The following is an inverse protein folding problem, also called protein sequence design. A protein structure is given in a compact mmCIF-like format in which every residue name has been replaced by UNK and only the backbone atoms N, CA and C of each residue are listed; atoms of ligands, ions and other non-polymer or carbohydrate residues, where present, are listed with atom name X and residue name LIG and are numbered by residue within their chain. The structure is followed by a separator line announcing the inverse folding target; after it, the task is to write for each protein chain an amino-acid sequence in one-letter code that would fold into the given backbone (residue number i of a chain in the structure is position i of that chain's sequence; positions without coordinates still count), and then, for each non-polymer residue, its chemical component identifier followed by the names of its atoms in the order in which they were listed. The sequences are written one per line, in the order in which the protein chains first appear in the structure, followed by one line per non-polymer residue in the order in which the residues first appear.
data_IF_565575232993
#
_entry.id   IF_565575232993
#
_cell.length_a   1.000
_cell.length_b   1.000
_cell.length_c   1.000
_cell.angle_alpha   90.00
_cell.angle_beta   90.00
_cell.angle_gamma   90.00
#
_symmetry.space_group_name_H-M   'P 1'
#
loop_
_entity.id
_entity.type
_entity.pdbx_description
1 polymer ?
#
# COMPACT_ATOMS: atom_id res chain seq x y z
N UNK A 1 -38.65 29.71 -3.73
CA UNK A 1 -38.49 30.27 -4.90
C UNK A 1 -36.99 29.41 -4.94
N UNK A 2 -36.07 29.35 -3.43
CA UNK A 2 -34.67 29.31 -3.30
C UNK A 2 -34.46 27.41 -3.38
N UNK A 3 -35.64 26.74 -2.80
CA UNK A 3 -35.32 25.27 -3.28
C UNK A 3 -35.39 25.09 -4.24
N UNK A 4 -36.86 25.36 -5.12
CA UNK A 4 -36.81 24.82 -6.65
C UNK A 4 -35.58 24.99 -7.58
N UNK A 5 -35.17 26.28 -7.20
CA UNK A 5 -33.23 26.56 -7.88
C UNK A 5 -32.48 24.96 -7.69
N UNK A 6 -32.17 25.69 -6.11
CA UNK A 6 -31.34 24.41 -5.91
C UNK A 6 -31.15 22.85 -6.04
N UNK A 7 -32.65 22.67 -6.24
CA UNK A 7 -32.88 21.20 -6.73
C UNK A 7 -32.68 20.86 -8.08
N UNK A 8 -33.16 22.11 -9.28
CA UNK A 8 -32.73 21.91 -10.81
C UNK A 8 -31.37 22.17 -10.68
N UNK A 9 -30.37 22.83 -9.44
CA UNK A 9 -28.76 22.63 -9.77
C UNK A 9 -28.47 21.52 -9.73
N UNK A 10 -28.94 20.62 -8.55
CA UNK A 10 -28.54 19.63 -8.12
C UNK A 10 -28.86 18.08 -9.67
N UNK A 11 -30.30 18.55 -10.00
CA UNK A 11 -30.41 17.77 -11.29
C UNK A 11 -29.53 18.30 -12.54
N UNK A 12 -29.03 19.21 -12.36
CA UNK A 12 -28.48 19.76 -13.63
C UNK A 12 -27.16 18.91 -13.31
N UNK A 13 -25.96 19.39 -12.32
CA UNK A 13 -24.79 18.60 -11.63
C UNK A 13 -25.24 17.03 -12.04
N UNK A 14 -26.05 16.65 -11.44
CA UNK A 14 -25.88 15.08 -11.74
C UNK A 14 -26.05 14.34 -12.98
N UNK A 15 -26.88 15.15 -14.03
CA UNK A 15 -27.09 14.83 -15.00
C UNK A 15 -25.55 15.05 -16.17
N UNK A 16 -24.74 15.63 -15.76
CA UNK A 16 -23.28 15.96 -16.14
C UNK A 16 -22.81 15.03 -15.32
N UNK A 17 -22.68 14.73 -14.17
CA UNK A 17 -21.95 13.36 -13.94
C UNK A 17 -21.99 12.74 -14.44
N UNK A 18 -23.68 12.02 -14.64
CA UNK A 18 -23.64 10.62 -15.49
C UNK A 18 -23.47 11.00 -16.61
N UNK A 19 -23.01 11.80 -17.31
CA UNK A 19 -22.90 12.05 -18.73
C UNK A 19 -21.11 12.17 -18.84
N UNK A 20 -20.50 12.44 -17.92
CA UNK A 20 -18.99 12.72 -17.51
C UNK A 20 -18.93 10.44 -17.23
N UNK A 21 -19.59 9.97 -16.54
CA UNK A 21 -19.14 8.49 -16.10
C UNK A 21 -19.08 7.73 -17.41
N UNK A 22 -20.45 8.00 -18.09
CA UNK A 22 -20.47 7.26 -19.62
C UNK A 22 -19.46 7.28 -20.57
N UNK A 23 -19.01 8.58 -21.06
CA UNK A 23 -18.11 9.23 -21.45
C UNK A 23 -16.95 8.17 -21.13
N UNK A 24 -16.69 8.47 -19.76
CA UNK A 24 -15.39 7.90 -19.62
C UNK A 24 -15.31 5.98 -19.43
N UNK A 25 -16.57 5.56 -19.09
CA UNK A 25 -16.99 4.50 -19.13
C UNK A 25 -16.46 3.66 -21.02
N UNK A 26 -16.64 4.38 -21.93
CA UNK A 26 -16.96 4.16 -23.13
C UNK A 26 -15.24 4.25 -23.74
N UNK A 27 -14.71 5.52 -23.53
CA UNK A 27 -13.19 5.07 -23.68
C UNK A 27 -12.35 4.70 -22.98
N UNK A 28 -12.68 3.96 -21.63
CA UNK A 28 -12.00 2.54 -21.28
C UNK A 28 -12.62 1.34 -21.59
N UNK A 29 -13.06 1.15 -22.31
CA UNK A 29 -13.99 0.41 -22.77
C UNK A 29 -13.24 -0.37 -24.18
N UNK A 30 -13.18 1.07 -24.62
CA UNK A 30 -12.34 1.13 -26.51
C UNK A 30 -11.15 0.53 -26.34
N UNK A 31 -10.45 1.53 -25.27
CA UNK A 31 -9.07 1.12 -24.17
C UNK A 31 -8.75 -0.74 -24.25
N UNK A 32 -9.87 -1.02 -23.48
CA UNK A 32 -9.57 -2.23 -22.62
C UNK A 32 -9.83 -3.83 -24.32
N UNK A 33 -10.70 -3.02 -24.91
CA UNK A 33 -11.30 -3.99 -25.84
C UNK A 33 -10.39 -5.11 -26.23
N UNK A 34 -8.88 -4.34 -27.10
CA UNK A 34 -8.32 -5.02 -27.72
C UNK A 34 -7.18 -6.07 -26.18
N UNK A 35 -7.03 -6.01 -25.23
CA UNK A 35 -6.74 -6.59 -24.03
C UNK A 35 -7.87 -8.14 -23.83
N UNK A 36 -8.86 -7.73 -24.01
CA UNK A 36 -10.07 -8.34 -23.11
C UNK A 36 -10.39 -9.25 -24.12
N UNK A 37 -10.16 -8.90 -25.72
CA UNK A 37 -10.63 -10.01 -26.64
C UNK A 37 -9.76 -10.88 -26.96
N UNK A 38 -8.67 -10.83 -26.70
CA UNK A 38 -7.13 -11.71 -26.75
C UNK A 38 -7.53 -13.02 -26.24
N UNK A 39 -8.44 -13.23 -25.54
CA UNK A 39 -8.86 -13.80 -24.72
C UNK A 39 -9.57 -15.30 -25.54
N UNK A 40 -8.60 -16.36 -25.59
CA UNK A 40 -8.72 -17.94 -26.44
C UNK A 40 -9.98 -17.89 -27.07
N UNK A 41 -10.54 -18.19 -28.07
CA UNK A 41 -11.39 -19.63 -29.02
C UNK A 41 -12.62 -19.78 -28.36
N UNK A 42 -13.53 -19.09 -27.46
CA UNK A 42 -14.71 -19.44 -27.33
C UNK A 42 -15.40 -18.22 -26.71
N UNK A 43 -16.79 -18.07 -27.26
CA UNK A 43 -18.10 -17.44 -27.26
C UNK A 43 -18.12 -15.69 -26.65
N UNK A 44 -18.41 -14.90 -27.84
CA UNK A 44 -19.05 -13.76 -27.46
C UNK A 44 -19.07 -13.65 -25.87
N UNK A 45 -20.33 -14.20 -25.22
CA UNK A 45 -21.06 -13.94 -24.44
C UNK A 45 -19.95 -14.05 -22.98
N UNK A 46 -18.83 -14.85 -22.94
CA UNK A 46 -17.79 -14.09 -22.07
C UNK A 46 -17.33 -12.98 -22.29
N UNK A 47 -17.00 -12.01 -23.67
CA UNK A 47 -16.70 -10.69 -23.30
C UNK A 47 -17.83 -9.60 -22.49
N UNK A 48 -19.33 -9.85 -23.10
CA UNK A 48 -19.94 -8.85 -22.71
C UNK A 48 -20.32 -8.70 -21.27
N UNK A 49 -19.90 -10.01 -20.31
CA UNK A 49 -20.40 -10.23 -19.34
C UNK A 49 -18.77 -9.35 -18.47
N UNK A 50 -17.63 -9.54 -19.32
CA UNK A 50 -16.53 -8.56 -18.56
C UNK A 50 -16.18 -6.85 -19.10
N UNK A 51 -17.64 -6.77 -19.66
CA UNK A 51 -17.23 -5.43 -20.23
C UNK A 51 -19.17 -4.92 -19.30
N UNK A 52 -19.58 -5.63 -18.85
CA UNK A 52 -20.45 -5.23 -17.49
C UNK A 52 -20.16 -5.45 -16.31
N UNK A 53 -18.74 -5.59 -15.55
CA UNK A 53 -18.56 -5.92 -14.46
C UNK A 53 -17.25 -5.20 -14.71
N UNK A 54 -16.72 -3.97 -15.60
CA UNK A 54 -16.01 -3.34 -15.93
C UNK A 54 -16.65 -2.21 -15.77
N UNK A 55 -17.91 -2.11 -16.39
CA UNK A 55 -18.64 -0.72 -16.23
C UNK A 55 -19.19 -0.66 -14.81
N UNK A 56 -19.52 -1.78 -13.82
CA UNK A 56 -19.47 -1.34 -12.36
C UNK A 56 -18.57 -1.15 -11.97
N UNK A 57 -17.43 -1.64 -12.36
CA UNK A 57 -15.97 -1.35 -11.36
C UNK A 57 -15.78 0.54 -12.14
N UNK A 58 -15.78 1.01 -13.08
CA UNK A 58 -15.59 2.29 -13.05
C UNK A 58 -16.80 3.12 -12.90
N UNK A 59 -18.05 2.80 -12.69
CA UNK A 59 -19.17 3.95 -12.13
C UNK A 59 -19.00 3.69 -10.57
N UNK A 60 -18.52 2.89 -9.64
CA UNK A 60 -17.74 2.63 -8.53
C UNK A 60 -17.05 3.66 -7.98
N UNK A 61 -15.75 3.52 -9.15
CA UNK A 61 -14.26 4.10 -8.95
C UNK A 61 -15.05 5.87 -9.24
N UNK A 62 -15.58 5.99 -9.99
CA UNK A 62 -16.02 7.53 -10.47
C UNK A 62 -16.77 8.22 -9.07
N UNK A 63 -17.96 7.32 -8.77
CA UNK A 63 -18.48 7.77 -7.15
C UNK A 63 -17.89 8.13 -6.20
N UNK A 64 -16.86 7.10 -6.01
CA UNK A 64 -15.86 7.26 -5.06
C UNK A 64 -14.92 8.52 -5.32
N UNK A 65 -14.24 8.72 -6.47
CA UNK A 65 -13.83 9.85 -6.63
C UNK A 65 -14.51 11.26 -6.29
N UNK A 66 -15.50 11.37 -6.67
CA UNK A 66 -16.33 12.50 -6.09
C UNK A 66 -16.96 12.63 -4.64
N UNK A 67 -16.54 11.75 -3.94
CA UNK A 67 -16.75 11.75 -2.55
C UNK A 67 -15.92 12.11 -1.77
N UNK A 68 -15.10 11.50 -2.25
CA UNK A 68 -13.30 11.70 -1.99
C UNK A 68 -13.21 13.42 -2.08
N UNK A 69 -13.31 13.83 -2.89
CA UNK A 69 -13.31 15.07 -3.44
C UNK A 69 -14.28 16.30 -2.66
N UNK A 70 -15.36 15.58 -2.23
CA UNK A 70 -16.24 16.22 -1.16
C UNK A 70 -15.96 16.45 0.50
N UNK A 71 -14.91 15.85 0.47
CA UNK A 71 -14.47 15.32 1.71
C UNK A 71 -13.03 16.67 1.89
N UNK A 72 -13.45 17.87 2.37
CA UNK A 72 -12.60 18.72 2.94
C UNK A 72 -11.08 18.54 3.90
N UNK A 73 -11.67 17.56 4.65
CA UNK A 73 -10.67 17.44 5.94
C UNK A 73 -10.09 15.64 5.89
N UNK A 74 -10.10 15.61 4.59
CA UNK A 74 -9.58 14.25 4.09
C UNK A 74 -8.79 14.43 2.90
N UNK A 75 -7.17 14.08 3.28
CA UNK A 75 -6.37 14.14 2.32
C UNK A 75 -6.34 12.66 2.02
N UNK A 76 -6.16 12.37 0.72
CA UNK A 76 -6.04 11.32 -0.05
C UNK A 76 -4.78 11.22 -0.53
N UNK A 77 -3.57 9.65 -0.34
CA UNK A 77 -2.35 10.01 -0.97
C UNK A 77 -2.16 8.66 -1.02
N UNK A 78 -1.83 8.39 -2.28
CA UNK A 78 -1.18 6.99 -2.96
C UNK A 78 -0.18 7.08 -3.00
N UNK A 79 0.79 6.75 -1.89
CA UNK A 79 2.14 6.24 -1.73
C UNK A 79 2.79 5.18 -2.15
N UNK A 80 3.73 5.71 -2.76
CA UNK A 80 5.00 5.30 -3.79
C UNK A 80 5.08 3.90 -3.36
N UNK A 81 5.06 2.62 -4.10
CA UNK A 81 5.55 1.42 -3.84
C UNK A 81 6.59 1.18 -5.03
N UNK A 82 7.83 1.04 -4.67
CA UNK A 82 9.07 0.96 -5.18
C UNK A 82 9.19 -0.79 -6.04
N UNK A 83 9.73 -0.55 -6.50
CA UNK A 83 10.44 -1.69 -7.58
C UNK A 83 11.93 -2.37 -6.56
N UNK A 84 11.81 -3.55 -6.14
CA UNK A 84 12.71 -3.49 -5.50
C UNK A 84 12.82 -3.22 -3.59
N UNK A 85 11.58 -3.34 -3.34
CA UNK A 85 11.10 -2.57 -1.72
C UNK A 85 11.13 -3.85 -1.11
N UNK A 86 11.60 -3.78 0.21
CA UNK A 86 10.48 -5.24 1.22
C UNK A 86 9.43 -4.75 0.96
N UNK A 87 8.68 -6.05 1.02
CA UNK A 87 7.28 -6.40 1.35
C UNK A 87 6.97 -5.78 2.57
N UNK A 88 6.04 -4.65 2.96
CA UNK A 88 5.30 -4.51 3.99
C UNK A 88 3.69 -4.71 4.16
N UNK A 89 3.39 -5.61 4.95
CA UNK A 89 1.94 -6.42 5.09
C UNK A 89 0.96 -5.74 5.94
N UNK A 90 1.11 -4.15 5.90
CA UNK A 90 0.58 -3.02 6.79
C UNK A 90 0.04 -2.26 5.32
N UNK A 91 0.63 -2.52 4.37
CA UNK A 91 0.41 -1.51 3.29
C UNK A 91 0.50 -2.11 1.89
N UNK A 92 0.64 -3.84 1.88
CA UNK A 92 0.71 -4.12 0.47
C UNK A 92 -0.01 -5.44 0.85
N UNK A 93 -0.19 -6.13 -0.52
CA UNK A 93 -0.89 -7.41 -0.66
C UNK A 93 -0.29 -7.92 -1.68
N UNK A 94 0.15 -9.26 -1.46
CA UNK A 94 1.02 -10.74 -2.48
C UNK A 94 0.00 -11.40 -3.18
N UNK A 95 -0.19 -11.15 -4.44
CA UNK A 95 -0.86 -11.68 -5.35
C UNK A 95 -0.16 -13.28 -5.63
N UNK A 96 0.83 -13.31 -5.45
CA UNK A 96 1.98 -14.78 -5.62
C UNK A 96 1.96 -15.22 -4.65
N UNK A 97 1.41 -14.82 -2.99
CA UNK A 97 1.62 -15.93 -1.72
C UNK A 97 1.69 -16.82 -1.42
N UNK A 98 1.00 -17.89 -2.07
CA UNK A 98 1.13 -19.41 -1.93
C UNK A 98 2.56 -19.87 -2.76
N UNK A 99 3.31 -18.95 -3.92
CA UNK A 99 4.27 -19.37 -4.08
C UNK A 99 5.19 -19.25 -3.31
N UNK A 100 5.14 -17.71 -2.88
CA UNK A 100 6.26 -17.53 -2.06
C UNK A 100 6.42 -18.02 -0.42
N UNK A 101 5.38 -18.55 0.24
CA UNK A 101 5.40 -20.00 1.00
C UNK A 101 6.07 -20.78 0.53
N UNK A 102 5.54 -21.03 -0.57
CA UNK A 102 6.36 -22.91 -0.99
C UNK A 102 7.77 -22.41 -1.74
N UNK A 103 8.33 -21.37 -1.42
CA UNK A 103 9.83 -21.33 -1.92
C UNK A 103 10.51 -20.79 -0.73
N UNK A 104 9.52 -20.96 0.19
CA UNK A 104 10.20 -20.05 1.52
C UNK A 104 11.89 -20.23 1.99
N UNK A 105 12.86 -19.59 1.87
CA UNK A 105 13.92 -19.63 2.41
C UNK A 105 14.00 -20.35 3.74
N UNK A 106 13.42 -20.15 4.40
CA UNK A 106 12.87 -19.93 5.88
C UNK A 106 12.64 -21.68 6.45
N UNK A 107 12.90 -22.34 7.30
CA UNK A 107 11.95 -23.47 7.70
C UNK A 107 11.57 -22.93 9.06
N UNK A 108 10.21 -23.90 9.25
CA UNK A 108 9.84 -23.68 10.15
C UNK A 108 10.66 -24.87 11.56
N UNK A 109 11.23 -24.28 12.58
CA UNK A 109 12.03 -24.75 13.82
C UNK A 109 11.13 -24.85 14.56
N UNK A 110 10.89 -26.26 15.38
CA UNK A 110 10.35 -26.32 16.89
C UNK A 110 10.94 -25.78 17.82
N UNK A 111 11.38 -24.47 18.38
CA UNK A 111 12.12 -24.07 19.19
C UNK A 111 11.52 -24.35 21.15
N UNK A 112 11.53 -25.52 21.85
CA UNK A 112 11.19 -25.56 22.93
C UNK A 112 9.53 -25.08 23.15
N UNK A 113 8.62 -25.73 22.26
CA UNK A 113 7.31 -26.08 21.57
C UNK A 113 6.57 -24.56 21.03
N UNK A 114 7.77 -23.73 20.84
CA UNK A 114 7.37 -22.75 19.76
C UNK A 114 8.44 -22.70 18.10
N UNK A 115 7.28 -22.62 17.26
CA UNK A 115 7.15 -22.94 15.97
C UNK A 115 8.21 -21.39 15.18
N UNK A 116 9.22 -21.66 15.33
CA UNK A 116 10.20 -19.87 14.89
C UNK A 116 10.74 -20.27 13.40
N UNK A 117 11.02 -19.29 12.65
CA UNK A 117 11.33 -19.22 10.89
C UNK A 117 12.99 -19.38 11.47
N UNK A 118 13.60 -20.06 10.81
CA UNK A 118 14.89 -20.07 10.55
C UNK A 118 15.72 -20.08 8.94
N UNK A 119 16.17 -19.24 8.23
CA UNK A 119 16.94 -19.21 7.43
C UNK A 119 17.68 -20.09 7.16
N UNK A 120 17.66 -21.14 6.49
CA UNK A 120 18.50 -22.11 5.62
C UNK A 120 19.47 -21.45 5.62
N UNK A 121 21.30 -22.20 5.69
CA UNK A 121 22.34 -21.60 5.72
C UNK A 121 22.51 -21.62 4.13
N UNK A 122 23.02 -20.25 3.67
CA UNK A 122 23.61 -20.04 2.40
C UNK A 122 22.51 -19.28 1.57
N UNK A 123 21.39 -19.32 2.49
CA UNK A 123 19.68 -18.56 1.39
C UNK A 123 19.61 -17.26 2.02
N UNK A 124 21.27 -16.41 2.32
CA UNK A 124 21.30 -15.09 3.37
C UNK A 124 20.83 -14.11 2.14
N UNK A 125 21.35 -14.05 0.67
CA UNK A 125 20.86 -13.48 -0.34
C UNK A 125 19.82 -13.05 -0.93
N UNK A 126 18.63 -14.14 -0.52
CA UNK A 126 17.32 -14.09 -0.73
C UNK A 126 16.18 -14.51 0.52
N UNK A 127 17.01 -13.56 1.64
CA UNK A 127 16.16 -13.36 2.46
C UNK A 127 14.59 -12.25 3.31
N UNK A 128 14.57 -11.60 2.10
CA UNK A 128 13.13 -10.40 2.38
C UNK A 128 12.45 -11.01 1.08
N UNK A 129 11.43 -10.59 1.38
CA UNK A 129 9.88 -10.94 0.14
C UNK A 129 10.01 -9.47 -0.39
N UNK A 130 10.85 -9.48 -1.43
CA UNK A 130 11.11 -8.23 -2.66
C UNK A 130 9.80 -7.91 -3.67
N UNK A 131 9.70 -6.40 -3.98
CA UNK A 131 8.55 -6.22 -4.70
C UNK A 131 9.00 -6.26 -5.82
N UNK A 132 8.78 -7.11 -7.12
CA UNK A 132 9.18 -6.94 -8.59
C UNK A 132 8.35 -6.57 -9.58
N UNK A 133 6.92 -6.65 -9.12
CA UNK A 133 6.19 -5.49 -9.80
C UNK A 133 4.74 -5.14 -9.12
N UNK A 134 4.27 -4.29 -9.14
CA UNK A 134 3.32 -3.28 -8.46
C UNK A 134 2.40 -3.24 -9.64
N UNK A 135 1.25 -3.71 -9.46
CA UNK A 135 0.04 -4.50 -10.30
C UNK A 135 -1.04 -3.57 -9.61
N UNK A 136 -1.20 -2.62 -8.69
CA UNK A 136 -1.79 -2.03 -7.92
C UNK A 136 -1.23 -0.94 -6.92
N UNK A 137 -1.45 0.11 -7.12
CA UNK A 137 -0.82 1.29 -6.33
C UNK A 137 -1.93 1.06 -4.82
N UNK A 138 -1.08 1.49 -3.83
CA UNK A 138 -2.20 1.60 -2.43
C UNK A 138 -2.58 2.88 -2.32
N UNK A 139 -3.94 3.28 -1.30
CA UNK A 139 -4.46 4.38 -1.07
C UNK A 139 -4.52 4.61 0.59
N UNK A 140 -4.05 5.79 1.02
CA UNK A 140 -4.05 6.45 2.30
C UNK A 140 -4.82 7.60 2.16
N UNK A 141 -5.61 7.69 3.43
CA UNK A 141 -6.31 8.44 3.66
C UNK A 141 -6.05 9.23 5.11
N UNK A 142 -5.33 10.55 5.02
CA UNK A 142 -4.95 11.00 6.15
C UNK A 142 -6.12 12.10 6.49
N UNK A 143 -6.41 12.24 8.10
CA UNK A 143 -7.42 13.59 8.47
C UNK A 143 -6.69 13.93 9.31
N UNK A 144 -7.25 15.81 9.62
CA UNK A 144 -6.77 15.93 11.08
C UNK A 144 -7.40 15.41 12.04
N UNK A 145 -6.64 15.93 13.16
CA UNK A 145 -7.28 14.98 14.30
C UNK A 145 -8.32 13.41 14.43
N UNK A 146 -8.72 13.09 15.45
CA UNK A 146 -9.58 11.95 15.51
C UNK A 146 -10.62 11.95 15.23
N UNK A 147 -11.34 12.91 14.97
CA UNK A 147 -12.75 12.52 15.46
C UNK A 147 -13.53 12.02 16.10
N UNK A 148 -14.57 11.68 16.09
CA UNK A 148 -15.39 10.87 16.91
C UNK A 148 -14.75 9.24 17.47
N UNK A 149 -14.00 8.64 16.33
CA UNK A 149 -13.12 7.69 16.53
C UNK A 149 -11.97 7.80 17.38
N UNK A 150 -11.43 9.23 17.22
CA UNK A 150 -10.04 9.15 17.77
C UNK A 150 -10.74 9.93 19.70
N UNK A 151 -11.70 10.40 19.68
CA UNK A 151 -12.51 10.79 21.02
C UNK A 151 -12.74 9.58 21.79
N UNK A 152 -13.25 8.20 20.73
CA UNK A 152 -13.34 7.03 21.75
C UNK A 152 -12.24 6.23 21.80
N UNK A 153 -11.15 6.11 20.85
CA UNK A 153 -10.04 5.33 21.08
C UNK A 153 -8.97 6.36 22.54
N UNK A 154 -9.35 7.62 22.46
CA UNK A 154 -8.77 8.55 23.86
C UNK A 154 -9.72 8.09 24.85
N UNK A 155 -10.91 8.12 24.82
CA UNK A 155 -11.63 7.92 26.03
C UNK A 155 -11.30 6.37 26.61
N UNK A 156 -11.31 4.91 25.84
CA UNK A 156 -11.09 4.13 25.60
C UNK A 156 -9.45 3.51 26.36
N UNK A 157 -8.67 4.57 25.81
CA UNK A 157 -6.96 4.90 26.45
C UNK A 157 -7.29 5.10 27.79
N UNK A 158 -8.11 6.40 28.41
CA UNK A 158 -8.13 6.81 29.51
C UNK A 158 -9.15 5.97 30.33
N UNK A 159 -10.05 5.17 30.11
CA UNK A 159 -10.63 4.23 30.72
C UNK A 159 -9.94 3.08 30.91
N UNK A 160 -8.69 2.19 30.10
CA UNK A 160 -8.20 1.46 30.83
C UNK A 160 -6.79 2.31 31.64
N UNK A 161 -6.59 3.66 31.67
CA UNK A 161 -5.56 3.71 32.27
C UNK A 161 -6.45 4.11 33.51
N UNK A 162 -7.68 4.32 33.46
CA UNK A 162 -8.19 4.22 35.66
C UNK A 162 -8.57 2.85 36.10
N UNK A 163 -7.92 1.85 35.89
CA UNK A 163 -8.00 0.53 36.08
C UNK A 163 -6.90 0.44 36.21
N UNK A 164 -6.25 0.62 37.58
CA UNK A 164 -5.11 0.86 38.28
C UNK A 164 -4.17 -0.39 38.30
N UNK A 165 -3.06 -0.70 37.79
CA UNK A 165 -1.99 -1.69 38.16
C UNK A 165 -0.93 -1.34 36.96
N UNK A 166 -0.74 -0.07 36.30
CA UNK A 166 0.76 0.14 35.91
C UNK A 166 1.89 0.08 36.88
N UNK A 167 3.37 -0.67 36.21
CA UNK A 167 4.36 -0.25 36.73
C UNK A 167 5.20 0.90 37.03
N UNK A 168 5.52 1.51 38.21
CA UNK A 168 6.01 2.73 37.64
C UNK A 168 7.08 3.72 36.82
N UNK A 169 7.70 2.87 36.43
CA UNK A 169 8.43 2.36 35.30
C UNK A 169 7.92 3.78 33.83
N UNK A 170 6.52 3.12 33.68
CA UNK A 170 5.55 3.17 32.77
C UNK A 170 4.75 4.49 32.80
N UNK A 171 4.50 4.54 34.62
CA UNK A 171 4.11 6.23 34.78
C UNK A 171 5.04 6.96 34.39
N UNK A 172 6.39 7.31 34.55
CA UNK A 172 7.06 8.29 34.82
C UNK A 172 7.16 8.37 33.54
N UNK A 173 7.61 7.03 32.76
CA UNK A 173 7.80 7.43 30.96
C UNK A 173 6.49 8.16 30.06
N UNK A 174 5.40 7.57 30.59
CA UNK A 174 3.96 8.43 30.13
C UNK A 174 3.91 9.78 31.00
N UNK A 175 4.20 10.39 31.88
CA UNK A 175 4.32 11.78 32.45
C UNK A 175 5.32 12.23 31.26
N UNK A 176 6.09 12.15 30.94
CA UNK A 176 6.92 12.65 30.53
C UNK A 176 7.05 12.84 28.84
N UNK A 177 6.11 12.20 28.66
CA UNK A 177 5.67 12.39 26.92
C UNK A 177 4.48 13.59 26.65
N UNK A 178 3.96 14.22 28.27
CA UNK A 178 2.96 14.85 28.38
C UNK A 178 3.64 15.99 27.72
N UNK A 179 3.23 16.19 26.09
CA UNK A 179 2.75 17.49 25.63
C UNK A 179 0.77 16.83 25.24
N UNK A 180 0.46 18.18 25.79
CA UNK A 180 -1.47 18.04 25.84
C UNK A 180 -1.75 17.76 24.54
N UNK A 181 -1.66 16.27 23.89
CA UNK A 181 -2.12 15.92 22.68
C UNK A 181 -3.79 15.80 23.26
N UNK A 182 -4.49 16.57 22.12
CA UNK A 182 -6.25 16.14 22.46
C UNK A 182 -6.40 15.72 21.46
N UNK A 183 -8.02 14.93 21.29
CA UNK A 183 -8.14 14.87 19.65
C UNK A 183 -7.92 15.04 18.82
N UNK A 184 -8.02 16.41 18.36
CA UNK A 184 -7.66 17.01 17.52
C UNK A 184 -6.21 17.82 17.14
N UNK A 185 -5.51 17.00 17.61
CA UNK A 185 -3.96 16.92 17.68
C UNK A 185 -3.35 16.06 16.87
N UNK A 186 -2.49 16.07 15.57
CA UNK A 186 -2.31 15.51 14.68
C UNK A 186 -2.49 15.03 13.74
N UNK A 187 -2.40 14.26 12.93
CA UNK A 187 -2.84 13.51 11.59
C UNK A 187 -3.13 12.14 11.87
N UNK A 188 -4.40 11.48 11.89
CA UNK A 188 -4.80 9.82 11.66
C UNK A 188 -4.72 9.27 10.00
N UNK A 189 -3.70 8.32 10.12
CA UNK A 189 -3.70 7.80 8.80
C UNK A 189 -4.13 6.17 8.64
N UNK A 190 -5.19 6.03 7.69
CA UNK A 190 -5.63 4.75 7.94
C UNK A 190 -5.47 4.23 6.25
N UNK A 191 -4.84 3.38 6.06
CA UNK A 191 -4.88 2.16 4.67
C UNK A 191 -6.53 2.21 3.91
N UNK A 192 -6.85 2.59 3.36
CA UNK A 192 -8.27 2.55 2.51
C UNK A 192 -7.88 1.41 1.87
N UNK A 193 -6.87 1.13 0.40
CA UNK A 193 -6.64 -0.02 0.24
C UNK A 193 -4.98 -0.17 -0.15
N UNK A 194 -5.01 -1.56 -0.43
CA UNK A 194 -3.10 -1.77 0.36
C UNK A 194 -2.87 -2.18 -1.34
N UNK A 195 -1.56 -1.78 -1.39
CA UNK A 195 -0.79 -1.91 -2.91
C UNK A 195 -1.14 -3.25 -3.25
N UNK A 196 -0.70 -4.08 -4.18
CA UNK A 196 -1.03 -5.43 -4.75
C UNK A 196 0.36 -5.26 -5.37
N UNK A 197 1.02 -6.40 -4.92
CA UNK A 197 2.73 -6.92 -5.85
C UNK A 197 2.94 -7.93 -5.79
N UNK A 198 3.64 -8.23 -7.57
CA UNK A 198 4.01 -9.46 -7.15
C UNK A 198 5.01 -9.79 -6.40
N UNK A 199 5.65 -10.50 -5.49
CA UNK A 199 7.01 -10.67 -4.70
C UNK A 199 7.69 -11.78 -5.22
N UNK A 200 9.15 -12.12 -4.69
CA UNK A 200 10.16 -12.77 -4.98
C UNK A 200 11.01 -12.41 -4.25
N UNK A 201 11.61 -13.82 -3.71
CA UNK A 201 12.67 -13.97 -2.37
C UNK A 201 13.95 -13.49 -2.82
N UNK A 202 14.36 -12.08 -2.43
CA UNK A 202 15.56 -11.66 -2.67
C UNK A 202 15.96 -10.46 -1.43
N UNK A 203 16.77 -9.63 -1.60
CA UNK A 203 17.49 -9.15 -0.83
C UNK A 203 17.62 -7.45 -1.34
N UNK A 204 16.59 -6.53 -0.38
CA UNK A 204 16.70 -5.39 -0.54
C UNK A 204 18.20 -4.71 -0.12
N UNK A 205 18.46 -3.80 -1.37
CA UNK A 205 19.77 -2.91 -1.18
C UNK A 205 19.49 -1.73 0.19
N UNK A 206 20.60 -2.57 0.83
CA UNK A 206 20.79 -1.14 2.17
C UNK A 206 20.56 0.49 1.99
N UNK A 207 21.04 0.59 0.72
CA UNK A 207 21.31 2.16 0.05
C UNK A 207 19.63 2.33 0.02
N UNK A 208 18.93 1.74 -0.51
CA UNK A 208 17.36 2.17 -0.76
C UNK A 208 16.87 1.74 0.68
N UNK A 209 16.96 1.04 1.49
CA UNK A 209 16.24 1.17 2.90
C UNK A 209 16.63 1.93 4.35
N UNK A 210 17.74 2.32 3.52
CA UNK A 210 18.25 3.21 4.59
C UNK A 210 18.79 4.54 3.88
N UNK A 211 18.77 5.15 2.68
CA UNK A 211 18.79 6.20 2.46
C UNK A 211 18.05 7.22 2.59
N UNK A 212 18.53 8.42 3.64
CA UNK A 212 17.94 9.55 4.06
C UNK A 212 17.81 9.45 5.82
N UNK A 213 17.84 8.55 6.29
CA UNK A 213 18.40 7.96 7.15
C UNK A 213 18.97 8.66 7.91
N UNK A 214 19.37 8.56 9.40
CA UNK A 214 20.31 8.87 10.17
C UNK A 214 21.00 7.85 10.42
N UNK A 215 20.93 6.26 10.00
CA UNK A 215 22.05 5.44 10.14
C UNK A 215 22.65 5.94 8.25
N UNK A 216 22.19 6.20 7.53
CA UNK A 216 23.19 6.33 6.07
C UNK A 216 23.84 7.77 6.31
N UNK A 217 23.25 8.94 7.06
CA UNK A 217 23.99 9.99 7.29
C UNK A 217 24.92 10.02 8.34
N UNK A 218 25.26 8.88 8.81
CA UNK A 218 26.28 8.43 9.85
C UNK A 218 27.50 7.37 8.74
N UNK A 219 26.84 6.75 8.22
CA UNK A 219 27.75 5.81 8.06
C UNK A 219 28.52 6.46 5.78
N UNK A 220 28.14 7.80 5.40
CA UNK A 220 28.48 8.91 4.23
C UNK A 220 29.30 9.63 5.08
N UNK A 221 29.34 10.18 6.64
CA UNK A 221 30.39 11.07 7.63
C UNK A 221 31.64 10.04 7.90
N UNK A 222 31.39 8.56 8.03
CA UNK A 222 32.21 7.65 8.44
C UNK A 222 32.89 7.32 7.31
N UNK A 223 32.67 7.53 5.90
CA UNK A 223 33.60 6.77 4.72
C UNK A 223 33.14 5.14 4.43
N UNK A 224 32.34 4.68 4.97
CA UNK A 224 32.06 3.55 5.13
C UNK A 224 31.76 2.63 3.54
N UNK A 225 32.26 1.73 3.58
CA UNK A 225 32.52 0.55 1.82
C UNK A 225 31.06 0.31 2.23
N UNK A 226 30.07 0.32 3.34
CA UNK A 226 28.98 -0.64 3.10
C UNK A 226 28.31 -0.88 2.04
N UNK A 227 27.85 0.30 1.37
CA UNK A 227 27.02 0.63 -0.10
C UNK A 227 27.73 0.26 -1.37
N UNK A 228 29.17 0.07 -0.93
CA UNK A 228 29.87 -0.51 -2.29
C UNK A 228 30.17 -2.08 -2.14
N UNK A 229 30.33 -2.56 -0.65
CA UNK A 229 30.02 -4.03 -0.74
C UNK A 229 28.92 -4.99 -1.07
N UNK A 230 27.73 -4.08 -0.59
CA UNK A 230 26.25 -4.62 -0.77
C UNK A 230 26.27 -4.44 -2.60
N UNK A 231 26.83 -3.54 -3.32
CA UNK A 231 26.67 -3.65 -4.66
C UNK A 231 27.47 -4.65 -4.91
N UNK A 232 28.20 -5.58 -4.44
CA UNK A 232 29.41 -6.32 -5.06
C UNK A 232 28.17 -7.78 -5.30
N UNK A 233 27.90 -8.44 -6.68
CA UNK A 233 27.10 -9.85 -7.20
C UNK A 233 25.36 -9.10 -7.16
N UNK A 234 25.22 -7.60 -7.22
CA UNK A 234 23.95 -7.33 -7.52
C UNK A 234 24.07 -7.26 -8.74
N UNK A 235 23.12 -7.82 -9.46
CA UNK A 235 23.05 -7.20 -10.81
C UNK A 235 21.37 -6.54 -11.03
N UNK A 236 21.38 -5.27 -11.62
CA UNK A 236 20.65 -4.75 -11.55
C UNK A 236 19.63 -5.47 -13.12
N UNK A 237 18.21 -5.08 -13.33
CA UNK A 237 17.42 -5.75 -13.76
C UNK A 237 17.72 -5.09 -15.62
N UNK A 238 18.58 -3.84 -15.40
CA UNK A 238 18.77 -3.48 -16.85
C UNK A 238 19.80 -4.22 -17.19
N UNK A 239 21.11 -4.68 -16.13
CA UNK A 239 22.22 -5.55 -16.77
C UNK A 239 21.71 -7.09 -16.99
N UNK A 240 20.62 -7.49 -16.27
CA UNK A 240 20.25 -8.88 -16.99
C UNK A 240 18.97 -8.34 -18.54
N UNK A 241 19.05 -7.65 -18.53
CA UNK A 241 18.31 -7.49 -19.81
C UNK A 241 19.35 -7.20 -20.82
N UNK A 242 20.36 -6.58 -20.77
CA UNK A 242 21.29 -6.75 -21.65
C UNK A 242 22.27 -7.78 -21.70
N UNK A 243 22.08 -8.85 -20.57
CA UNK A 243 22.73 -9.63 -21.03
C UNK A 243 21.66 -11.08 -21.70
N UNK A 244 20.70 -10.83 -21.36
CA UNK A 244 19.36 -11.77 -22.60
C UNK A 244 19.55 -11.28 -24.01
N UNK A 245 19.80 -10.06 -24.11
CA UNK A 245 19.46 -9.11 -25.35
C UNK A 245 20.41 -9.34 -26.56
N UNK A 246 22.46 -9.30 -25.11
CA UNK A 246 23.13 -9.75 -26.23
C UNK A 246 23.11 -11.40 -26.26
N UNK A 247 22.83 -12.09 -25.97
CA UNK A 247 22.39 -13.55 -26.12
C UNK A 247 21.55 -14.56 -27.20
N UNK A 248 20.95 -13.10 -27.68
CA UNK A 248 20.04 -13.48 -28.42
C UNK A 248 20.46 -12.93 -29.75
#
# INVERSE_FOLDING_TARGET
MCQDYLSQIDKEAQNQLTKAKDKLLLQLQQLLLPIVSVSTGKKRDSADMRLNDLAAIIALAADLSRWMRQLDEVVYYWPPTFKDEEFEPGRMECVNLRQMLDESPYQKLDIQGRMRPRLQPGQEHRNEAIVRVVCFPGLVAYRQGGGELGGKVLAEQDRRRGNGSMPRDVQIAQARSRDNVGVDDGYRTKVICKAVGHLTWGKQRLLTREAGTSAHLDAMRDHSNKYLEDRKGFKELWDIFCERLISA
#
